data_IF_410200134010
#
_entry.id   IF_410200134010
#
_cell.length_a   1.000
_cell.length_b   1.000
_cell.length_c   1.000
_cell.angle_alpha   90.00
_cell.angle_beta   90.00
_cell.angle_gamma   90.00
#
_symmetry.space_group_name_H-M   'P 1'
#
loop_
_entity.id
_entity.type
_entity.pdbx_description
1 polymer ?
#
# COMPACT_ATOMS: atom_id res chain seq x y z
N UNK A 1 -21.55 -18.53 -11.78
CA UNK A 1 -20.44 -18.28 -10.46
C UNK A 1 -20.56 -19.63 -10.24
N UNK A 2 -21.30 -21.00 -10.02
CA UNK A 2 -20.93 -22.07 -9.54
C UNK A 2 -20.10 -23.00 -10.87
N UNK A 3 -20.30 -22.95 -12.15
CA UNK A 3 -19.34 -23.35 -13.58
C UNK A 3 -18.11 -22.47 -13.43
N UNK A 4 -17.91 -21.36 -12.98
CA UNK A 4 -16.51 -20.21 -12.93
C UNK A 4 -16.10 -21.42 -11.41
N UNK A 5 -16.45 -21.59 -10.56
CA UNK A 5 -15.88 -21.90 -9.79
C UNK A 5 -15.43 -23.12 -9.74
N UNK A 6 -15.96 -24.12 -10.66
CA UNK A 6 -15.39 -25.45 -10.83
C UNK A 6 -14.58 -25.30 -12.06
N UNK A 7 -14.83 -24.08 -13.21
CA UNK A 7 -13.09 -23.74 -14.04
C UNK A 7 -12.08 -23.61 -12.91
N UNK A 8 -12.45 -23.13 -12.23
CA UNK A 8 -10.36 -22.66 -11.25
C UNK A 8 -10.60 -23.51 -10.45
N UNK A 9 -11.09 -24.76 -9.84
CA UNK A 9 -11.00 -25.70 -9.35
C UNK A 9 -10.60 -26.84 -9.73
N UNK A 10 -10.89 -27.01 -11.45
CA UNK A 10 -10.48 -27.80 -12.17
C UNK A 10 -11.62 -29.10 -12.12
N UNK A 11 -12.43 -29.13 -11.40
CA UNK A 11 -13.15 -30.19 -11.28
C UNK A 11 -14.65 -29.83 -10.82
N UNK A 12 -15.86 -30.36 -11.50
CA UNK A 12 -17.03 -30.07 -10.89
C UNK A 12 -17.60 -29.06 -9.59
N UNK A 13 -18.08 -28.04 -9.58
CA UNK A 13 -18.05 -27.46 -7.97
C UNK A 13 -19.03 -28.32 -7.66
N UNK A 14 -19.03 -28.32 -6.30
CA UNK A 14 -19.36 -29.86 -5.46
C UNK A 14 -20.60 -28.46 -4.60
N UNK A 15 -21.68 -29.03 -4.53
CA UNK A 15 -22.56 -28.52 -3.71
C UNK A 15 -24.31 -28.75 -3.75
N UNK A 16 -25.02 -28.35 -2.26
CA UNK A 16 -26.30 -28.99 -2.09
C UNK A 16 -27.12 -27.52 -2.17
N UNK A 17 -28.40 -28.02 -2.04
CA UNK A 17 -29.56 -26.86 -1.53
C UNK A 17 -30.06 -27.43 0.09
N UNK A 18 -29.77 -26.26 1.24
CA UNK A 18 -30.56 -26.78 2.03
C UNK A 18 -31.84 -25.75 2.38
N UNK A 19 -32.42 -25.08 3.13
CA UNK A 19 -33.21 -24.25 3.04
C UNK A 19 -33.15 -22.76 2.83
N UNK A 20 -33.20 -23.73 1.21
CA UNK A 20 -33.01 -22.18 0.80
C UNK A 20 -31.54 -22.05 0.18
N UNK A 21 -30.81 -22.00 1.22
CA UNK A 21 -28.91 -21.36 0.58
C UNK A 21 -28.45 -22.54 0.10
N UNK A 22 -27.45 -22.23 -0.82
CA UNK A 22 -26.45 -23.07 -1.63
C UNK A 22 -25.23 -23.50 -0.55
N UNK A 23 -25.27 -25.05 -0.65
CA UNK A 23 -24.13 -24.93 0.41
C UNK A 23 -22.76 -25.73 -0.57
N UNK A 24 -21.15 -25.23 -0.10
CA UNK A 24 -20.73 -25.59 -1.06
C UNK A 24 -20.03 -27.28 -0.30
N UNK A 25 -19.92 -28.05 -0.72
CA UNK A 25 -19.57 -29.61 0.51
C UNK A 25 -18.11 -29.85 0.25
N UNK A 26 -17.64 -28.55 -0.66
CA UNK A 26 -16.04 -28.53 -0.11
C UNK A 26 -15.42 -27.51 1.03
N UNK A 27 -16.75 -27.02 1.42
CA UNK A 27 -15.93 -25.90 2.65
C UNK A 27 -16.17 -26.57 3.34
N UNK A 28 -14.81 -26.45 4.57
CA UNK A 28 -14.56 -26.99 5.88
C UNK A 28 -16.11 -26.61 7.26
N UNK A 29 -16.17 -25.25 7.17
CA UNK A 29 -17.38 -24.97 7.47
C UNK A 29 -18.28 -24.12 6.79
N UNK A 30 -19.48 -24.13 6.62
CA UNK A 30 -20.47 -23.37 6.15
C UNK A 30 -21.55 -22.90 7.44
N UNK A 31 -21.59 -21.63 7.49
CA UNK A 31 -22.74 -20.89 8.55
C UNK A 31 -23.64 -20.02 7.61
N UNK A 32 -25.04 -20.78 7.72
CA UNK A 32 -26.40 -19.94 7.56
C UNK A 32 -26.92 -18.67 8.46
N UNK A 33 -27.29 -18.35 7.77
CA UNK A 33 -28.32 -16.77 8.47
C UNK A 33 -28.99 -15.86 7.87
N UNK A 34 -29.11 -14.78 8.70
CA UNK A 34 -30.33 -13.67 7.85
C UNK A 34 -28.96 -12.61 8.54
N UNK A 35 -29.18 -11.44 7.91
CA UNK A 35 -28.55 -10.21 8.45
C UNK A 35 -29.65 -9.05 8.15
N UNK A 36 -30.48 -8.40 8.97
CA UNK A 36 -31.23 -7.55 9.20
C UNK A 36 -30.48 -5.78 8.92
N UNK A 37 -30.86 -5.60 8.20
CA UNK A 37 -30.45 -4.00 7.60
C UNK A 37 -30.92 -3.34 8.77
N UNK A 38 -29.57 -2.50 9.29
CA UNK A 38 -29.94 -1.29 10.78
C UNK A 38 -29.47 -2.50 12.03
N UNK A 39 -29.75 -3.44 12.12
CA UNK A 39 -29.17 -4.22 13.26
C UNK A 39 -27.32 -4.22 13.17
N UNK A 40 -27.23 -3.34 14.36
CA UNK A 40 -25.40 -3.27 14.37
C UNK A 40 -25.58 -3.91 15.73
N UNK A 41 -24.29 -4.15 15.96
CA UNK A 41 -23.93 -4.30 17.72
C UNK A 41 -22.13 -3.78 17.85
N UNK A 42 -21.85 -3.13 19.06
CA UNK A 42 -20.62 -2.69 19.29
C UNK A 42 -19.46 -4.06 18.62
N UNK A 43 -18.38 -3.48 17.87
CA UNK A 43 -17.02 -4.66 17.33
C UNK A 43 -15.95 -3.34 17.53
N UNK A 44 -15.01 -4.47 17.91
CA UNK A 44 -13.88 -3.79 17.95
C UNK A 44 -13.23 -3.14 19.75
N UNK A 45 -12.23 -3.30 20.14
CA UNK A 45 -10.82 -2.67 19.54
C UNK A 45 -10.34 -4.24 19.13
N UNK A 46 -9.50 -4.17 18.14
CA UNK A 46 -8.83 -5.60 17.79
C UNK A 46 -7.95 -5.40 16.81
N UNK A 47 -6.57 -6.18 16.85
CA UNK A 47 -5.55 -6.33 15.91
C UNK A 47 -6.02 -6.37 14.81
N UNK A 48 -5.50 -5.19 13.40
CA UNK A 48 -5.41 -5.45 12.25
C UNK A 48 -4.04 -5.63 11.40
N UNK A 49 -4.53 -6.19 9.83
CA UNK A 49 -3.27 -6.77 9.32
C UNK A 49 -2.30 -5.53 8.75
N UNK A 50 -2.95 -4.26 8.95
CA UNK A 50 -1.94 -3.20 8.79
C UNK A 50 -1.38 -2.78 9.91
N UNK A 51 -1.26 -3.02 11.26
CA UNK A 51 -0.65 -3.19 12.80
C UNK A 51 -1.07 -2.34 13.92
N UNK A 52 -2.64 -1.94 13.49
CA UNK A 52 -3.54 -0.89 14.02
C UNK A 52 -4.06 -1.56 14.63
N UNK A 53 -4.63 -1.38 15.92
CA UNK A 53 -6.15 -1.67 16.46
C UNK A 53 -7.00 -0.93 15.47
N UNK A 54 -7.77 -2.05 15.38
CA UNK A 54 -9.29 -1.39 14.89
C UNK A 54 -10.22 -0.01 15.78
N UNK A 55 -10.99 0.63 14.96
CA UNK A 55 -11.58 1.32 16.03
C UNK A 55 -13.10 0.71 16.62
N UNK A 56 -13.48 0.90 17.88
CA UNK A 56 -14.98 0.21 18.22
C UNK A 56 -15.64 1.49 17.55
N UNK A 57 -16.88 0.22 16.71
CA UNK A 57 -17.95 0.98 16.58
C UNK A 57 -19.05 -0.18 16.67
N UNK A 58 -20.40 0.29 15.42
CA UNK A 58 -21.63 -0.58 15.39
C UNK A 58 -20.95 -1.47 13.99
N UNK A 59 -20.90 -2.40 13.73
CA UNK A 59 -21.15 -3.44 12.87
C UNK A 59 -22.52 -4.25 12.60
N UNK A 60 -22.82 -4.66 11.42
CA UNK A 60 -23.98 -5.59 11.07
C UNK A 60 -23.87 -6.63 11.99
N UNK A 61 -24.56 -7.69 12.48
CA UNK A 61 -24.99 -8.48 12.79
C UNK A 61 -25.70 -9.71 12.14
N UNK A 62 -24.85 -10.70 11.88
CA UNK A 62 -25.76 -11.95 11.63
C UNK A 62 -26.52 -12.77 12.61
N UNK A 63 -27.83 -13.37 12.61
CA UNK A 63 -28.50 -14.21 13.24
C UNK A 63 -28.00 -15.69 12.36
N UNK A 64 -27.22 -16.18 13.07
CA UNK A 64 -26.96 -17.85 12.57
C UNK A 64 -28.19 -18.75 12.88
N UNK A 65 -28.65 -19.20 12.18
CA UNK A 65 -29.40 -20.35 12.00
C UNK A 65 -28.73 -22.04 12.00
N UNK A 66 -27.64 -22.12 11.57
CA UNK A 66 -26.82 -23.41 11.13
C UNK A 66 -25.50 -23.09 10.87
N UNK A 67 -24.56 -24.27 11.44
CA UNK A 67 -23.25 -23.88 11.38
C UNK A 67 -23.36 -25.79 10.77
N UNK A 68 -22.51 -25.98 9.89
CA UNK A 68 -22.14 -26.92 9.30
C UNK A 68 -20.53 -27.33 9.44
N UNK A 69 -20.15 -28.50 9.16
CA UNK A 69 -18.73 -28.69 9.21
C UNK A 69 -18.39 -30.07 8.41
N UNK A 70 -17.29 -30.49 7.96
CA UNK A 70 -16.87 -31.47 7.35
C UNK A 70 -16.80 -32.28 8.40
N UNK A 71 -17.54 -33.51 8.36
CA UNK A 71 -17.81 -34.69 9.41
C UNK A 71 -16.34 -34.89 9.78
N UNK A 72 -15.00 -35.16 9.00
CA UNK A 72 -13.53 -35.47 8.74
C UNK A 72 -12.41 -34.36 8.12
N UNK A 73 -11.68 -34.27 9.07
CA UNK A 73 -10.80 -33.44 9.18
C UNK A 73 -11.32 -32.11 8.41
N UNK A 74 -12.33 -31.45 9.11
CA UNK A 74 -12.15 -29.97 8.76
C UNK A 74 -10.95 -28.61 9.62
N UNK A 75 -10.49 -27.88 8.49
CA UNK A 75 -9.40 -26.91 9.13
C UNK A 75 -10.44 -26.10 9.59
N UNK A 76 -9.69 -25.10 10.51
CA UNK A 76 -9.77 -23.56 10.92
C UNK A 76 -8.67 -23.69 11.10
N UNK A 77 -7.86 -22.69 10.10
CA UNK A 77 -6.74 -22.00 10.03
C UNK A 77 -7.02 -21.04 11.04
N UNK A 78 -5.80 -21.36 11.69
CA UNK A 78 -5.43 -19.80 12.82
C UNK A 78 -4.20 -18.93 11.92
N UNK A 79 -4.55 -17.77 12.18
CA UNK A 79 -3.60 -16.88 11.33
C UNK A 79 -3.08 -15.58 12.58
N UNK A 80 -1.80 -14.96 12.17
CA UNK A 80 -1.30 -13.90 13.45
C UNK A 80 -1.18 -13.00 12.14
N UNK A 81 -2.39 -12.01 12.78
CA UNK A 81 -2.09 -10.58 12.00
C UNK A 81 -1.25 -9.53 12.80
N UNK A 82 -0.10 -8.99 12.21
CA UNK A 82 0.09 -8.37 13.28
C UNK A 82 1.78 -8.21 12.35
N UNK A 83 2.73 -7.99 13.07
CA UNK A 83 4.57 -8.14 12.40
C UNK A 83 5.48 -9.08 12.99
N UNK A 84 6.20 -10.23 12.26
CA UNK A 84 5.71 -9.98 10.07
C UNK A 84 4.25 -10.51 10.05
N UNK A 85 3.77 -9.86 9.00
CA UNK A 85 2.47 -10.41 8.72
C UNK A 85 2.93 -11.67 8.00
N UNK A 86 2.06 -13.21 7.89
CA UNK A 86 1.91 -13.96 7.44
C UNK A 86 1.00 -14.64 6.68
N UNK A 87 -0.34 -14.18 6.84
CA UNK A 87 -1.12 -14.76 5.84
C UNK A 87 -1.21 -13.98 4.65
N UNK A 88 -1.23 -12.34 4.77
CA UNK A 88 -1.77 -11.35 3.73
C UNK A 88 -0.08 -11.51 2.80
N UNK A 89 0.73 -11.81 3.28
CA UNK A 89 1.90 -12.37 1.80
C UNK A 89 1.74 -13.15 0.94
N UNK A 90 1.10 -14.60 1.42
CA UNK A 90 0.48 -15.45 0.77
C UNK A 90 -0.73 -14.97 -0.04
N UNK A 91 -1.81 -14.33 0.69
CA UNK A 91 -2.75 -13.71 -0.15
C UNK A 91 -2.29 -12.71 -0.79
N UNK A 92 -1.60 -11.53 -0.66
CA UNK A 92 -1.04 -10.79 -1.80
C UNK A 92 -0.27 -11.03 -2.81
N UNK A 93 0.42 -12.17 -2.75
CA UNK A 93 0.91 -12.95 -3.68
C UNK A 93 0.41 -13.69 -4.51
N UNK A 94 -0.87 -14.20 -4.45
CA UNK A 94 -2.05 -15.17 -5.08
C UNK A 94 -3.06 -14.25 -5.88
N UNK A 95 -3.34 -12.97 -5.02
CA UNK A 95 -3.85 -11.72 -5.79
C UNK A 95 -3.40 -11.34 -7.18
N UNK A 96 -2.23 -10.86 -6.98
CA UNK A 96 -0.89 -10.57 -7.80
C UNK A 96 -0.81 -11.39 -9.12
N UNK A 97 -0.77 -12.96 -8.71
CA UNK A 97 -0.92 -14.08 -9.94
C UNK A 97 -1.88 -13.71 -10.28
N UNK A 98 -3.23 -13.86 -9.68
CA UNK A 98 -4.53 -14.06 -10.49
C UNK A 98 -4.95 -12.78 -11.59
N UNK A 99 -4.54 -11.52 -10.69
CA UNK A 99 -5.27 -10.39 -11.63
C UNK A 99 -3.89 -9.39 -12.05
N UNK A 100 -2.50 -9.72 -12.49
CA UNK A 100 -1.50 -8.75 -12.73
C UNK A 100 -1.68 -8.70 -14.20
N UNK A 101 -2.00 -10.14 -15.10
CA UNK A 101 -2.53 -9.91 -16.17
C UNK A 101 -3.56 -8.82 -17.00
N UNK A 102 -4.63 -8.94 -16.14
CA UNK A 102 -5.76 -8.61 -16.71
C UNK A 102 -5.82 -6.99 -16.28
N UNK A 103 -5.13 -6.67 -15.42
CA UNK A 103 -4.92 -5.12 -15.37
C UNK A 103 -3.80 -4.11 -16.11
N UNK A 104 -2.94 -5.12 -16.53
CA UNK A 104 -2.30 -4.55 -18.13
C UNK A 104 -3.32 -4.32 -19.10
N UNK A 105 -3.87 -5.11 -19.22
CA UNK A 105 -4.91 -5.11 -20.29
C UNK A 105 -5.90 -3.87 -20.23
N UNK A 106 -6.32 -3.76 -18.80
CA UNK A 106 -7.35 -3.04 -18.41
C UNK A 106 -6.87 -1.09 -18.50
N UNK A 107 -5.46 -1.25 -18.31
CA UNK A 107 -4.70 -0.16 -18.11
C UNK A 107 -3.60 0.13 -19.19
N UNK A 108 -4.35 1.02 -19.84
CA UNK A 108 -3.45 1.39 -21.22
C UNK A 108 -2.24 1.90 -20.39
N UNK A 109 -0.98 1.42 -20.87
CA UNK A 109 0.32 1.99 -21.15
C UNK A 109 0.70 1.36 -19.62
N UNK A 110 0.31 0.14 -18.53
CA UNK A 110 1.01 0.03 -17.73
C UNK A 110 1.76 -1.06 -17.58
N UNK A 111 3.05 -1.34 -17.72
CA UNK A 111 3.61 -2.30 -17.92
C UNK A 111 4.16 -3.11 -16.27
N UNK A 112 4.01 -2.54 -15.55
CA UNK A 112 4.27 -3.37 -14.16
C UNK A 112 3.59 -2.70 -13.12
N UNK A 113 3.05 -3.65 -12.06
CA UNK A 113 2.27 -2.98 -10.81
C UNK A 113 2.48 -4.16 -9.72
N UNK A 114 3.28 -3.28 -8.72
CA UNK A 114 3.02 -4.01 -7.13
C UNK A 114 2.39 -3.06 -5.94
N UNK A 115 1.47 -4.12 -5.46
CA UNK A 115 0.99 -3.86 -3.89
C UNK A 115 2.06 -4.46 -3.34
N UNK A 116 2.81 -3.56 -2.77
CA UNK A 116 3.66 -4.05 -1.94
C UNK A 116 3.63 -4.57 -0.85
N UNK A 117 3.79 -5.82 0.02
CA UNK A 117 3.11 -6.70 1.15
C UNK A 117 4.03 -6.16 2.15
N UNK A 118 4.70 -5.91 2.28
CA UNK A 118 6.05 -5.28 2.94
C UNK A 118 5.40 -3.83 3.99
N UNK A 119 4.38 -3.18 2.64
CA UNK A 119 3.88 -2.27 3.46
C UNK A 119 2.58 -2.42 3.94
N UNK A 120 2.08 -3.93 4.12
CA UNK A 120 0.98 -3.79 4.46
C UNK A 120 -0.03 -3.81 2.72
N UNK A 121 0.41 -4.21 1.88
CA UNK A 121 -0.44 -3.78 0.31
C UNK A 121 -0.80 -2.52 -0.54
N UNK A 122 -1.99 -2.02 0.83
CA UNK A 122 -2.65 -0.84 0.10
C UNK A 122 -1.68 0.24 0.03
N UNK A 123 -1.23 0.71 1.43
CA UNK A 123 -0.14 1.94 1.56
C UNK A 123 0.85 2.23 0.85
N UNK A 124 1.45 1.00 0.03
CA UNK A 124 2.23 1.49 -0.90
C UNK A 124 2.08 1.03 -2.23
N UNK A 125 2.12 1.54 -3.95
CA UNK A 125 1.90 0.87 -4.65
C UNK A 125 2.80 1.14 -5.45
N UNK A 126 3.43 0.35 -6.70
CA UNK A 126 4.57 0.58 -7.13
C UNK A 126 4.21 0.15 -8.62
N UNK A 127 4.40 1.01 -9.15
CA UNK A 127 3.72 0.87 -10.80
C UNK A 127 5.22 1.43 -12.16
N UNK A 128 5.23 0.92 -12.75
CA UNK A 128 5.97 1.02 -14.30
C UNK A 128 5.42 1.09 -15.32
N UNK A 129 4.87 2.74 -15.85
CA UNK A 129 4.32 2.75 -17.32
C UNK A 129 4.94 3.14 -18.91
N UNK A 130 4.39 3.77 -19.44
CA UNK A 130 5.06 4.10 -20.80
C UNK A 130 5.11 5.92 -20.51
N UNK A 131 5.13 6.33 -21.17
CA UNK A 131 5.97 7.82 -21.31
C UNK A 131 6.32 7.96 -22.76
N UNK A 132 4.72 8.37 -23.43
CA UNK A 132 4.92 8.47 -25.21
C UNK A 132 3.85 9.85 -25.59
N UNK A 133 3.94 10.31 -24.42
CA UNK A 133 2.91 11.70 -25.12
C UNK A 133 3.73 12.71 -25.45
N UNK A 134 4.35 12.90 -24.95
CA UNK A 134 5.46 14.45 -25.73
C UNK A 134 6.94 13.85 -25.67
N UNK A 135 7.28 12.83 -27.03
CA UNK A 135 8.37 12.49 -27.14
C UNK A 135 9.47 13.49 -27.68
N UNK A 136 8.81 14.41 -28.60
CA UNK A 136 9.47 15.48 -29.21
C UNK A 136 10.00 16.38 -28.00
N UNK A 137 9.88 16.16 -26.57
CA UNK A 137 10.51 17.15 -25.32
C UNK A 137 11.81 17.01 -25.23
N UNK A 138 12.14 17.55 -25.03
CA UNK A 138 13.80 17.55 -24.67
C UNK A 138 13.80 17.12 -23.43
N UNK A 139 13.34 18.53 -21.87
CA UNK A 139 12.86 17.95 -21.04
C UNK A 139 11.87 17.02 -20.53
N UNK A 140 12.58 15.43 -20.12
CA UNK A 140 11.90 14.43 -19.73
C UNK A 140 11.10 15.16 -18.68
N UNK A 141 9.73 14.94 -18.63
CA UNK A 141 8.46 14.76 -17.55
C UNK A 141 7.71 14.15 -17.43
N UNK A 142 6.95 13.72 -16.31
CA UNK A 142 5.62 13.02 -16.57
C UNK A 142 4.72 13.14 -16.97
N UNK A 143 3.70 12.61 -17.72
CA UNK A 143 2.90 13.15 -18.67
C UNK A 143 1.32 12.26 -18.72
N UNK A 144 2.07 11.24 -19.81
CA UNK A 144 1.37 9.70 -19.87
C UNK A 144 1.11 8.83 -18.39
N UNK A 145 2.36 9.54 -17.43
CA UNK A 145 2.50 8.67 -16.47
C UNK A 145 0.91 9.11 -14.72
N UNK A 146 0.66 10.11 -15.16
CA UNK A 146 -0.51 10.61 -14.36
C UNK A 146 -1.48 9.89 -15.51
N UNK A 147 -1.87 10.26 -16.51
CA UNK A 147 -3.11 9.70 -16.91
C UNK A 147 -3.26 7.98 -16.58
N UNK A 148 -2.03 7.38 -16.57
CA UNK A 148 -2.15 5.73 -16.13
C UNK A 148 -2.08 5.96 -14.37
N UNK A 149 -1.28 6.90 -13.78
CA UNK A 149 -1.48 7.12 -12.59
C UNK A 149 -3.52 7.52 -11.66
N UNK A 150 -4.20 8.24 -12.59
CA UNK A 150 -5.72 8.47 -12.47
C UNK A 150 -6.13 6.90 -12.94
N UNK A 151 -6.06 6.16 -13.94
CA UNK A 151 -6.71 5.03 -14.13
C UNK A 151 -6.52 4.54 -12.92
N UNK A 152 -5.48 3.97 -12.39
CA UNK A 152 -4.81 3.32 -11.31
C UNK A 152 -6.15 3.71 -10.36
N UNK A 153 -5.69 4.82 -9.76
CA UNK A 153 -6.74 5.35 -8.43
C UNK A 153 -7.94 5.19 -8.81
N UNK A 154 -8.48 4.70 -10.17
CA UNK A 154 -9.65 4.88 -9.99
C UNK A 154 -10.39 3.27 -10.45
N UNK A 155 -8.95 2.41 -10.39
CA UNK A 155 -9.25 0.66 -11.16
C UNK A 155 -9.71 0.53 -9.25
N UNK A 156 -11.06 -0.28 -8.89
CA UNK A 156 -11.25 -1.22 -7.94
C UNK A 156 -10.33 -1.19 -6.93
N UNK A 157 -9.84 -1.98 -6.45
CA UNK A 157 -8.69 -2.19 -5.04
C UNK A 157 -7.65 -1.53 -4.93
N UNK A 158 -7.21 -1.15 -5.76
CA UNK A 158 -5.87 -0.15 -6.81
C UNK A 158 -6.05 1.25 -5.98
N UNK A 159 -7.41 1.38 -6.14
CA UNK A 159 -8.21 3.05 -5.92
C UNK A 159 -7.51 2.79 -3.98
N UNK A 160 -7.27 1.83 -3.81
CA UNK A 160 -6.74 2.03 -1.70
C UNK A 160 -5.51 2.56 -1.87
N UNK A 161 -4.46 2.59 -2.74
CA UNK A 161 -3.58 3.05 -2.92
C UNK A 161 -2.82 4.38 -1.94
N UNK A 162 -2.48 4.71 -1.18
CA UNK A 162 -2.02 5.32 0.07
C UNK A 162 -1.17 6.37 -0.98
N UNK A 163 0.13 5.67 -1.04
CA UNK A 163 1.19 6.31 -1.72
C UNK A 163 1.32 5.32 -3.00
N UNK A 164 1.43 6.17 -4.52
CA UNK A 164 1.64 5.26 -5.49
C UNK A 164 2.87 6.10 -6.22
N UNK A 165 3.93 5.12 -6.00
CA UNK A 165 5.20 5.78 -7.18
C UNK A 165 4.95 4.94 -8.75
N UNK A 166 5.14 5.96 -9.37
CA UNK A 166 4.94 5.79 -10.90
C UNK A 166 6.12 5.75 -11.87
N UNK A 167 6.87 5.39 -12.86
CA UNK A 167 8.07 5.69 -13.28
C UNK A 167 7.70 5.39 -14.52
N UNK A 168 8.68 5.72 -15.51
CA UNK A 168 8.71 4.91 -16.88
C UNK A 168 10.14 3.88 -17.17
N UNK A 169 9.81 3.09 -17.68
CA UNK A 169 10.78 1.79 -17.85
C UNK A 169 11.75 2.92 -19.25
N UNK A 170 12.42 3.68 -19.27
CA UNK A 170 13.67 3.69 -20.41
C UNK A 170 14.65 2.67 -20.28
N UNK A 171 14.31 2.48 -21.47
CA UNK A 171 14.81 0.91 -21.89
C UNK A 171 16.31 1.34 -22.62
N UNK A 172 16.87 2.12 -22.26
CA UNK A 172 18.25 3.07 -22.56
C UNK A 172 19.24 2.58 -20.86
N UNK A 173 18.89 2.37 -20.31
CA UNK A 173 19.61 1.68 -18.78
C UNK A 173 19.88 0.26 -19.10
N UNK A 174 21.22 0.04 -18.56
CA UNK A 174 21.92 -1.67 -18.74
C UNK A 174 21.34 -2.34 -17.92
N UNK A 175 20.24 -1.52 -16.58
CA UNK A 175 19.48 -2.47 -15.73
C UNK A 175 18.59 -2.65 -15.80
N UNK A 176 17.66 -3.73 -16.68
CA UNK A 176 15.92 -3.66 -16.62
C UNK A 176 15.15 -3.14 -14.63
N UNK A 177 14.42 -1.72 -15.07
CA UNK A 177 13.89 -1.85 -13.68
C UNK A 177 12.73 -2.74 -13.74
N UNK A 178 12.45 -3.30 -12.30
CA UNK A 178 11.45 -3.97 -11.70
C UNK A 178 10.49 -3.47 -10.79
N UNK A 179 8.94 -3.44 -10.78
CA UNK A 179 8.87 -3.47 -9.43
C UNK A 179 8.86 -4.59 -8.05
N UNK A 180 9.33 -5.03 -8.53
CA UNK A 180 9.81 -6.41 -7.54
C UNK A 180 11.01 -5.62 -6.88
N UNK A 181 12.06 -5.61 -7.63
CA UNK A 181 13.27 -5.05 -6.76
C UNK A 181 12.66 -3.91 -6.27
N UNK A 182 12.33 -3.78 -5.21
CA UNK A 182 11.46 -2.40 -4.12
C UNK A 182 12.88 -1.39 -3.84
N UNK A 183 13.58 -1.86 -3.15
CA UNK A 183 14.53 -1.08 -2.87
C UNK A 183 15.40 -0.29 -4.37
N UNK A 184 15.91 -0.92 -5.38
CA UNK A 184 16.05 -0.49 -6.50
C UNK A 184 15.22 0.75 -7.58
N UNK A 185 13.78 -0.05 -7.29
CA UNK A 185 12.71 0.61 -8.10
C UNK A 185 12.68 2.45 -7.27
N UNK A 186 12.59 1.82 -5.52
CA UNK A 186 12.59 3.53 -4.82
C UNK A 186 13.79 4.43 -5.35
N UNK A 187 14.82 3.62 -5.56
CA UNK A 187 16.30 4.59 -5.57
C UNK A 187 15.83 5.19 -6.85
N UNK A 188 15.45 4.71 -7.91
CA UNK A 188 15.53 4.93 -9.40
C UNK A 188 14.58 6.58 -9.54
N UNK A 189 13.00 6.14 -8.40
CA UNK A 189 12.01 7.20 -8.31
C UNK A 189 12.98 8.32 -7.99
N UNK A 190 13.35 8.71 -6.21
CA UNK A 190 13.96 9.31 -5.82
C UNK A 190 15.47 9.95 -6.06
N UNK A 191 15.92 9.41 -7.06
CA UNK A 191 16.85 10.17 -8.17
C UNK A 191 16.31 11.00 -8.46
N UNK A 192 15.03 11.05 -9.18
CA UNK A 192 14.77 11.67 -10.51
C UNK A 192 12.99 12.47 -10.42
N UNK A 193 13.00 12.05 -9.37
CA UNK A 193 11.24 13.30 -8.80
C UNK A 193 12.08 14.56 -8.51
N UNK A 194 11.06 15.53 -8.63
CA UNK A 194 11.26 16.67 -8.34
C UNK A 194 9.91 17.04 -7.87
N UNK A 195 10.28 17.21 -6.59
CA UNK A 195 9.66 17.49 -5.18
C UNK A 195 8.58 18.88 -5.75
N UNK A 196 9.03 19.53 -6.46
CA UNK A 196 8.04 21.26 -6.61
C UNK A 196 7.13 20.36 -7.53
N UNK A 197 6.97 19.64 -8.68
CA UNK A 197 6.53 19.14 -10.04
C UNK A 197 5.46 17.85 -9.46
N UNK A 198 6.58 16.74 -9.53
CA UNK A 198 5.89 15.31 -9.40
C UNK A 198 5.33 14.79 -8.29
N UNK A 199 4.54 15.60 -7.12
CA UNK A 199 3.72 15.36 -6.41
C UNK A 199 1.88 15.89 -6.43
N UNK A 200 1.59 14.63 -6.56
CA UNK A 200 0.31 15.00 -6.78
C UNK A 200 -0.79 14.19 -5.90
N UNK A 201 -1.18 15.30 -5.05
CA UNK A 201 -1.86 14.51 -3.79
C UNK A 201 -3.61 14.96 -4.31
N UNK A 202 -3.95 13.85 -3.45
CA UNK A 202 -5.61 13.96 -3.53
C UNK A 202 -6.18 14.18 -1.82
N UNK A 203 -6.35 15.24 -1.50
CA UNK A 203 -6.08 15.63 -0.31
C UNK A 203 -7.98 15.20 0.13
N UNK A 204 -7.96 14.85 1.36
CA UNK A 204 -9.74 14.38 1.96
C UNK A 204 -9.98 13.30 1.18
N UNK A 205 -9.65 12.47 0.84
CA UNK A 205 -10.13 11.52 -0.25
C UNK A 205 -10.84 9.85 0.54
N UNK A 206 -11.00 8.84 0.29
CA UNK A 206 -11.19 7.90 0.77
C UNK A 206 -10.23 7.12 0.52
N UNK A 207 -9.77 6.50 1.57
CA UNK A 207 -8.61 5.16 2.27
C UNK A 207 -9.14 4.03 2.30
N UNK A 208 -8.36 2.88 2.63
CA UNK A 208 -8.32 1.45 2.95
C UNK A 208 -9.15 1.79 4.17
N UNK A 209 -10.43 0.75 4.46
CA UNK A 209 -10.70 0.65 5.68
C UNK A 209 -10.15 0.66 7.21
N UNK A 210 -8.55 -0.35 6.83
CA UNK A 210 -8.14 -0.85 7.84
C UNK A 210 -7.06 0.57 8.05
N UNK A 211 -6.72 1.17 7.16
CA UNK A 211 -5.80 2.29 7.45
C UNK A 211 -6.37 3.16 8.42
N UNK A 212 -6.12 2.86 9.94
CA UNK A 212 -6.27 4.34 10.99
C UNK A 212 -5.51 5.40 11.02
N UNK A 213 -4.77 5.58 10.18
CA UNK A 213 -3.58 6.72 9.90
C UNK A 213 -4.32 7.93 9.83
N UNK A 214 -5.49 7.61 8.79
CA UNK A 214 -6.25 8.55 8.41
C UNK A 214 -7.23 9.98 9.80
N UNK A 215 -8.05 10.40 8.80
CA UNK A 215 -8.93 11.76 10.04
C UNK A 215 -9.84 11.09 10.47
N UNK A 216 -10.14 10.11 9.96
CA UNK A 216 -11.03 9.17 10.27
C UNK A 216 -11.95 7.83 10.11
N UNK A 217 -12.76 7.09 9.68
CA UNK A 217 -12.88 6.12 9.35
C UNK A 217 -12.96 5.90 7.44
N UNK A 218 -12.32 5.20 6.87
CA UNK A 218 -11.98 6.03 5.47
C UNK A 218 -11.97 6.68 5.03
N UNK A 219 -11.30 7.97 5.80
CA UNK A 219 -10.94 9.50 5.62
C UNK A 219 -9.57 9.37 5.50
N UNK A 220 -8.64 9.73 4.31
CA UNK A 220 -7.63 10.63 3.92
C UNK A 220 -7.02 10.98 3.52
N UNK A 221 -5.59 11.05 2.56
CA UNK A 221 -5.09 11.89 1.56
C UNK A 221 -4.15 10.66 0.99
N UNK A 222 -4.09 10.88 -0.50
CA UNK A 222 -3.64 10.26 -1.14
C UNK A 222 -2.39 11.09 -1.59
N UNK A 223 -1.14 10.37 -2.61
CA UNK A 223 0.02 10.67 -2.87
C UNK A 223 0.01 10.08 -4.50
N UNK A 224 0.53 10.48 -5.58
CA UNK A 224 1.29 10.19 -6.42
C UNK A 224 2.58 10.67 -6.60
N UNK A 225 3.53 10.16 -6.85
CA UNK A 225 4.83 10.36 -7.18
C UNK A 225 4.83 9.92 -8.58
N UNK A 226 5.41 10.69 -9.27
CA UNK A 226 5.48 10.32 -10.58
C UNK A 226 6.94 11.20 -11.25
N UNK A 227 7.87 9.68 -11.49
CA UNK A 227 9.23 10.23 -11.32
C UNK A 227 9.44 9.95 -12.87
N UNK A 228 10.01 10.76 -13.16
CA UNK A 228 10.56 10.56 -15.40
C UNK A 228 11.64 11.16 -15.59
N UNK A 229 12.59 11.36 -16.14
CA UNK A 229 14.02 11.55 -16.98
C UNK A 229 15.22 11.41 -16.48
N UNK A 230 15.93 12.37 -16.40
CA UNK A 230 17.39 11.86 -16.25
C UNK A 230 17.52 12.04 -14.68
N UNK A 231 18.35 11.57 -14.01
CA UNK A 231 18.61 11.71 -12.29
C UNK A 231 19.14 13.21 -12.01
N UNK A 232 18.25 13.86 -10.70
CA UNK A 232 18.42 14.80 -10.71
C UNK A 232 19.53 14.95 -9.67
N UNK A 233 19.41 14.14 -8.62
CA UNK A 233 20.23 13.84 -7.33
C UNK A 233 20.90 12.73 -7.54
N UNK A 234 21.85 12.85 -6.60
CA UNK A 234 23.02 11.23 -6.25
C UNK A 234 22.11 11.21 -4.86
N UNK A 235 22.21 10.37 -4.52
CA UNK A 235 21.23 9.72 -2.90
C UNK A 235 22.42 9.36 -1.98
N UNK A 236 22.26 9.89 -1.03
CA UNK A 236 22.97 9.76 0.45
C UNK A 236 23.28 8.76 0.71
N UNK A 237 24.29 7.76 0.93
CA UNK A 237 24.35 6.19 1.16
C UNK A 237 24.89 6.75 3.45
N UNK A 238 24.80 7.89 3.39
CA UNK A 238 25.44 7.91 4.92
C UNK A 238 24.70 9.22 5.73
N UNK A 239 24.51 9.04 6.45
CA UNK A 239 23.89 10.13 7.05
C UNK A 239 24.56 11.67 7.55
N UNK A 240 23.60 12.39 6.52
CA UNK A 240 24.79 13.88 6.14
C UNK A 240 24.65 14.45 7.54
N UNK A 241 26.22 15.06 7.61
CA UNK A 241 26.60 15.90 8.72
C UNK A 241 25.42 17.05 9.43
N UNK A 242 24.61 17.46 8.17
CA UNK A 242 23.20 18.15 8.38
C UNK A 242 22.50 18.04 9.06
N UNK A 243 21.96 16.84 9.09
CA UNK A 243 21.19 15.94 9.79
C UNK A 243 21.58 15.18 10.91
N UNK A 244 21.88 15.47 12.05
CA UNK A 244 22.43 15.10 13.31
C UNK A 244 21.02 14.62 13.94
N UNK A 245 21.56 12.80 14.88
CA UNK A 245 19.91 12.69 15.29
C UNK A 245 19.62 11.54 14.11
N UNK A 246 19.52 11.59 12.97
CA UNK A 246 18.48 10.93 11.67
C UNK A 246 19.81 9.53 12.19
N UNK A 247 18.88 8.71 10.79
CA UNK A 247 19.24 7.34 10.67
C UNK A 247 18.97 7.39 9.12
N UNK A 248 19.88 6.46 8.55
CA UNK A 248 19.54 6.18 7.38
C UNK A 248 18.73 5.17 7.08
N UNK A 249 17.34 4.92 6.44
CA UNK A 249 16.70 3.84 6.33
C UNK A 249 16.80 3.33 4.94
N UNK A 250 16.90 3.92 3.70
CA UNK A 250 17.35 3.21 2.21
C UNK A 250 18.34 4.65 2.16
N UNK A 251 18.92 4.38 0.95
CA UNK A 251 19.52 5.57 -0.25
C UNK A 251 18.55 6.96 0.14
N UNK A 252 19.51 8.16 -0.16
CA UNK A 252 18.65 9.52 0.53
C UNK A 252 17.23 9.15 1.24
N UNK A 253 16.96 8.18 1.80
CA UNK A 253 15.84 7.93 2.93
C UNK A 253 16.71 8.24 4.34
N UNK A 254 15.88 9.18 5.13
CA UNK A 254 16.63 9.37 6.55
C UNK A 254 15.29 9.70 7.43
N UNK A 255 15.52 8.59 8.78
CA UNK A 255 14.44 8.54 9.58
C UNK A 255 15.12 9.62 10.73
N UNK A 256 14.11 10.69 11.42
CA UNK A 256 14.46 11.79 12.24
C UNK A 256 13.50 11.49 13.36
N UNK A 257 13.82 11.66 14.40
CA UNK A 257 14.15 11.65 15.61
C UNK A 257 12.92 12.74 16.01
N UNK A 258 11.93 12.37 16.35
CA UNK A 258 10.54 13.62 16.77
C UNK A 258 10.37 13.09 18.06
N UNK A 259 9.36 13.94 18.87
CA UNK A 259 8.38 13.44 19.82
C UNK A 259 7.50 12.67 19.86
N UNK A 260 6.59 11.69 20.59
CA UNK A 260 6.10 10.91 20.53
C UNK A 260 4.50 12.08 20.08
N UNK A 261 3.92 11.69 18.81
CA UNK A 261 2.80 12.09 18.43
C UNK A 261 2.02 12.11 19.50
N UNK A 262 1.21 13.14 20.00
CA UNK A 262 0.33 13.75 20.77
C UNK A 262 -1.03 14.52 20.20
N UNK A 263 -0.99 15.33 19.43
CA UNK A 263 -1.72 16.01 18.47
C UNK A 263 -1.10 16.88 17.38
N UNK A 264 -2.28 16.82 16.10
CA UNK A 264 -1.71 17.54 15.20
C UNK A 264 -0.91 18.96 15.48
N UNK A 265 -1.49 19.76 16.14
CA UNK A 265 -0.70 21.52 16.46
C UNK A 265 0.31 21.27 16.73
N UNK A 266 1.00 19.88 17.83
CA UNK A 266 2.41 20.13 18.63
C UNK A 266 3.05 19.50 17.60
N UNK A 267 2.63 18.59 16.44
CA UNK A 267 3.55 18.04 15.28
C UNK A 267 3.65 18.87 14.43
N UNK A 268 2.91 19.85 14.07
CA UNK A 268 3.07 21.01 13.21
C UNK A 268 3.60 22.17 13.86
N UNK A 269 4.66 22.31 15.43
CA UNK A 269 5.02 22.86 15.77
C UNK A 269 6.27 22.63 15.83
N UNK A 270 6.70 21.41 15.75
CA UNK A 270 7.72 20.33 15.78
C UNK A 270 8.61 20.59 13.80
N UNK A 271 7.50 20.46 13.19
CA UNK A 271 7.60 20.18 11.81
C UNK A 271 8.24 21.73 11.27
N UNK A 272 7.57 22.86 12.01
CA UNK A 272 8.22 24.07 11.50
C UNK A 272 9.44 24.52 11.89
N UNK A 273 9.94 23.87 13.49
CA UNK A 273 10.94 24.09 14.25
C UNK A 273 12.06 22.91 13.54
N UNK A 274 11.62 22.17 13.10
CA UNK A 274 12.82 20.79 12.08
C UNK A 274 13.30 21.77 10.73
N UNK A 275 11.71 22.67 9.99
CA UNK A 275 11.79 22.74 9.09
C UNK A 275 13.11 24.23 8.91
N UNK A 276 12.84 25.08 10.27
CA UNK A 276 13.95 26.22 10.16
C UNK A 276 15.75 25.89 10.38
N UNK A 277 15.44 24.85 10.57
CA UNK A 277 16.64 24.11 11.53
C UNK A 277 17.18 23.73 10.18
N UNK A 278 16.60 23.13 9.56
CA UNK A 278 17.14 22.41 8.33
C UNK A 278 17.29 23.62 6.94
N UNK A 279 16.53 24.68 7.15
CA UNK A 279 16.63 25.32 5.97
C UNK A 279 17.85 26.22 5.11
N UNK A 280 18.69 25.83 5.97
CA UNK A 280 20.56 26.56 5.67
C UNK A 280 21.34 25.64 5.25
N UNK A 281 20.65 24.41 5.52
CA UNK A 281 21.25 22.92 4.79
C UNK A 281 21.43 22.64 3.79
N UNK A 282 22.65 21.88 3.37
CA UNK A 282 22.51 20.94 2.30
C UNK A 282 22.23 20.00 2.54
N UNK A 283 20.55 19.87 1.47
CA UNK A 283 19.77 17.77 2.05
C UNK A 283 19.92 17.93 0.35
N UNK A 284 20.89 18.11 -0.62
CA UNK A 284 20.88 17.93 -1.85
C UNK A 284 20.46 16.44 -2.42
N UNK A 285 21.33 15.78 -1.49
CA UNK A 285 21.66 13.88 -1.65
C UNK A 285 20.38 13.36 -0.64
N UNK A 286 19.11 13.93 0.08
CA UNK A 286 18.59 13.77 1.13
C UNK A 286 16.94 13.62 0.11
N UNK A 287 16.22 12.72 -0.15
CA UNK A 287 14.91 12.82 -1.10
C UNK A 287 13.87 12.75 -0.08
N UNK A 288 13.73 12.46 0.64
CA UNK A 288 13.22 11.88 1.88
C UNK A 288 13.50 12.15 3.63
N UNK A 289 12.85 12.98 4.31
CA UNK A 289 12.66 12.94 5.01
C UNK A 289 11.16 12.79 5.81
N UNK A 290 11.68 10.94 7.12
CA UNK A 290 10.75 10.53 7.94
C UNK A 290 10.74 11.21 8.92
N UNK A 291 9.75 11.90 9.91
CA UNK A 291 9.48 12.10 11.44
C UNK A 291 9.31 11.07 11.82
N UNK A 292 9.81 10.39 12.92
CA UNK A 292 9.24 9.16 13.81
C UNK A 292 9.43 9.21 15.19
N UNK A 293 8.43 8.91 15.91
CA UNK A 293 9.13 9.09 17.39
C UNK A 293 9.89 7.82 17.86
N UNK A 294 10.87 6.81 17.03
CA UNK A 294 11.80 5.72 17.09
C UNK A 294 12.70 5.48 16.34
N UNK A 295 13.35 6.12 15.57
CA UNK A 295 14.37 6.55 14.32
C UNK A 295 15.34 5.24 14.24
N UNK A 296 15.68 4.52 15.54
CA UNK A 296 16.49 3.72 14.91
C UNK A 296 15.50 2.54 15.21
N UNK A 297 14.48 2.15 15.57
CA UNK A 297 13.86 1.50 15.19
C UNK A 297 12.91 0.85 13.54
N UNK A 298 12.94 2.35 13.28
CA UNK A 298 12.42 2.53 11.84
C UNK A 298 13.30 2.20 10.54
N UNK A 299 14.95 2.66 11.29
CA UNK A 299 15.70 2.40 10.64
C UNK A 299 16.58 0.80 10.76
N UNK A 300 16.36 0.32 11.53
CA UNK A 300 17.31 -1.23 12.07
C UNK A 300 15.77 -2.28 11.45
N UNK A 301 14.91 -2.13 11.65
CA UNK A 301 13.60 -3.38 11.27
C UNK A 301 14.08 -3.56 10.02
N UNK A 302 13.82 -5.03 9.31
CA UNK A 302 13.20 -5.68 8.52
C UNK A 302 12.41 -5.13 7.82
N UNK A 303 11.22 -3.91 8.08
CA UNK A 303 10.25 -3.59 8.27
C UNK A 303 10.17 -2.70 7.92
N UNK A 304 11.75 -1.61 7.69
CA UNK A 304 11.74 -0.35 7.11
C UNK A 304 10.35 0.64 6.38
N UNK A 305 10.35 -0.46 5.23
CA UNK A 305 9.07 -0.26 4.11
C UNK A 305 8.14 0.05 4.68
N UNK A 306 7.99 -1.00 5.71
CA UNK A 306 6.30 -0.84 6.39
C UNK A 306 6.24 0.42 7.41
N UNK A 307 7.35 0.70 7.71
CA UNK A 307 7.07 2.03 8.90
C UNK A 307 7.16 3.24 8.07
N UNK A 308 7.72 3.66 7.04
CA UNK A 308 8.05 4.63 6.05
C UNK A 308 6.46 4.57 5.22
N UNK A 309 5.65 3.62 4.91
CA UNK A 309 4.62 3.82 4.14
C UNK A 309 3.21 3.51 4.78
N UNK A 310 2.72 2.79 5.61
CA UNK A 310 2.06 2.38 6.60
C UNK A 310 1.72 3.43 7.90
N UNK A 311 2.84 4.00 8.49
CA UNK A 311 2.47 4.77 9.47
C UNK A 311 2.51 6.61 9.26
#
# INVERSE_FOLDING_TARGET
ELTFAGVLGGKKFQYTYEDGFCISLDADFVITGEVTPGANKPEGPFGDHLGYYSLAHDFPVMHVHKVYAKKNNAIWPFTVVGRPPQEDTQFGALIHELTGTALKHEIPGLKEINAVDAAGVHPLLLAIGSERYTPYLKEKRPSELLTISNRILGTGQLSLAKFLFITADDSSANEKLSVNDIPGFLRYCLERIDLTRDLHFQTQTSIDTLDYSGSGLNSGSKVVLAAYGEPLRKLCTSVPVSCPGARLVLPGVLAMQMDKFSSYEKAKKEFEALNEKLKNENLSEVALLIACDDAAFVAETASSIRCCFSF
#
